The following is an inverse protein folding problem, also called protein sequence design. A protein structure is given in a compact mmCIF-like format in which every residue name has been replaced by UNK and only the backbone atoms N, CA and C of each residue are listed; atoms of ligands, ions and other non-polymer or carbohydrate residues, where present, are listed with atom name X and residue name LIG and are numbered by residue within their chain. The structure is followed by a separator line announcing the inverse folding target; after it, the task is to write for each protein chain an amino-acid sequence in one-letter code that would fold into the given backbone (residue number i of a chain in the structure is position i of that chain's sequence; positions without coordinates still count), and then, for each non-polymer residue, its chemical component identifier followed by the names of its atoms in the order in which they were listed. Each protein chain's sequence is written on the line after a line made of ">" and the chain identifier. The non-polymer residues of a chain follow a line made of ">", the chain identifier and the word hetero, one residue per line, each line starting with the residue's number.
data_IF_750143455161
#
_entry.id   IF_750143455161
#
_cell.length_a   1.000
_cell.length_b   1.000
_cell.length_c   1.000
_cell.angle_alpha   90.00
_cell.angle_beta   90.00
_cell.angle_gamma   90.00
#
_symmetry.space_group_name_H-M   'P 1'
#
loop_
_entity.id
_entity.type
_entity.pdbx_description
1 polymer ?
#
# COMPACT_ATOMS: atom_id res chain seq x y z
N UNK A 1 44.71 -13.55 12.81
CA UNK A 1 44.02 -14.20 11.70
C UNK A 1 43.66 -12.75 10.83
N UNK A 2 43.63 -12.99 9.27
CA UNK A 2 43.26 -11.92 8.30
C UNK A 2 41.87 -12.07 7.91
N UNK A 3 41.29 -11.20 7.63
CA UNK A 3 39.90 -10.47 6.81
C UNK A 3 39.29 -11.91 6.49
N UNK A 4 38.17 -12.21 7.50
CA UNK A 4 36.74 -12.42 7.01
C UNK A 4 36.04 -11.88 5.99
N UNK A 5 36.17 -12.15 4.55
CA UNK A 5 35.18 -11.95 3.47
C UNK A 5 33.54 -11.27 3.95
N UNK A 6 33.63 -10.65 4.56
CA UNK A 6 32.01 -9.89 4.30
C UNK A 6 31.52 -9.65 3.38
N UNK A 7 30.93 -10.49 2.38
CA UNK A 7 30.43 -9.94 1.34
C UNK A 7 29.14 -8.86 2.18
N UNK A 8 29.39 -7.57 1.56
CA UNK A 8 28.48 -6.40 1.40
C UNK A 8 27.04 -6.37 1.16
N UNK A 9 26.21 -7.18 1.55
CA UNK A 9 24.84 -7.09 0.82
C UNK A 9 24.03 -6.30 1.45
N UNK A 10 23.74 -5.23 0.34
CA UNK A 10 22.40 -4.14 0.92
C UNK A 10 21.25 -4.50 1.30
N UNK A 11 20.92 -3.94 1.95
CA UNK A 11 19.39 -4.43 2.61
C UNK A 11 18.54 -4.46 1.11
N UNK A 12 18.13 -5.55 1.32
CA UNK A 12 16.32 -5.83 0.28
C UNK A 12 15.45 -4.83 0.49
N UNK A 13 15.23 -4.28 -0.81
CA UNK A 13 13.72 -3.30 -1.15
C UNK A 13 12.84 -4.35 -1.11
N UNK A 14 12.07 -4.12 -0.67
CA UNK A 14 10.61 -4.94 -0.28
C UNK A 14 9.97 -5.19 -1.34
N UNK A 15 9.12 -6.11 -1.63
CA UNK A 15 8.56 -7.11 -3.01
C UNK A 15 7.74 -6.01 -3.67
N UNK A 16 8.54 -5.75 -4.32
CA UNK A 16 7.71 -5.23 -5.84
C UNK A 16 9.33 -4.95 -6.87
N UNK A 17 8.98 -6.16 -7.75
CA UNK A 17 10.26 -6.18 -8.91
C UNK A 17 11.64 -5.14 -8.58
N UNK A 18 12.22 -5.89 -7.76
CA UNK A 18 13.87 -5.70 -7.49
C UNK A 18 14.31 -5.23 -8.61
N UNK A 19 15.36 -4.24 -8.57
CA UNK A 19 16.24 -4.24 -9.80
C UNK A 19 17.36 -4.85 -9.75
N UNK A 20 17.95 -5.20 -11.02
CA UNK A 20 18.46 -6.25 -11.05
C UNK A 20 19.64 -6.30 -10.26
N UNK A 21 20.18 -7.46 -10.37
CA UNK A 21 20.96 -7.91 -8.58
C UNK A 21 22.47 -7.14 -9.13
N UNK A 22 22.75 -6.01 -8.52
CA UNK A 22 24.06 -5.72 -9.15
C UNK A 22 25.55 -6.60 -8.58
N UNK A 23 26.17 -6.31 -9.16
CA UNK A 23 27.17 -7.87 -8.74
C UNK A 23 27.90 -7.74 -7.30
N UNK A 24 27.98 -8.65 -6.48
CA UNK A 24 28.66 -8.51 -5.17
C UNK A 24 30.25 -7.79 -5.53
N UNK A 25 31.13 -7.24 -4.84
CA UNK A 25 32.45 -6.33 -4.90
C UNK A 25 33.29 -7.11 -4.63
N UNK A 26 33.92 -7.27 -5.95
CA UNK A 26 35.43 -8.33 -5.30
C UNK A 26 36.67 -7.32 -6.25
N UNK A 27 37.85 -7.32 -5.06
CA UNK A 27 39.35 -6.92 -5.87
C UNK A 27 39.14 -8.01 -6.64
N UNK A 28 39.85 -6.74 -7.70
CA UNK A 28 40.68 -7.36 -9.26
C UNK A 28 42.40 -7.57 -8.79
N UNK A 29 41.94 -8.89 -9.30
CA UNK A 29 44.05 -9.07 -9.27
C UNK A 29 44.93 -8.46 -10.15
N UNK A 30 45.90 -7.39 -9.48
CA UNK A 30 46.27 -6.89 -10.65
C UNK A 30 47.93 -7.63 -11.21
N UNK A 31 48.24 -7.24 -12.31
CA UNK A 31 49.29 -8.20 -12.97
C UNK A 31 49.98 -7.12 -13.89
N UNK A 32 49.64 -6.06 -14.37
CA UNK A 32 50.13 -5.35 -15.43
C UNK A 32 50.93 -4.13 -14.33
N UNK A 33 52.12 -3.93 -15.38
CA UNK A 33 53.45 -2.96 -14.64
C UNK A 33 52.73 -1.51 -15.41
N UNK A 34 53.03 -0.93 -13.98
CA UNK A 34 52.65 0.86 -14.19
C UNK A 34 53.72 1.47 -15.41
N UNK A 35 52.47 2.10 -16.62
CA UNK A 35 53.25 2.56 -17.45
C UNK A 35 53.43 4.68 -17.34
N UNK A 36 55.01 3.88 -16.69
CA UNK A 36 55.76 5.08 -16.74
C UNK A 36 55.69 6.10 -17.48
N UNK A 37 55.85 5.91 -18.95
CA UNK A 37 55.76 7.25 -19.75
C UNK A 37 54.34 7.92 -19.78
N UNK A 38 53.31 6.70 -19.65
CA UNK A 38 51.95 7.69 -19.47
C UNK A 38 52.03 8.39 -18.43
N UNK A 39 52.58 8.40 -16.73
CA UNK A 39 52.26 8.68 -15.70
C UNK A 39 53.11 10.06 -15.51
N UNK A 40 54.50 10.23 -16.47
CA UNK A 40 55.78 11.19 -16.56
C UNK A 40 54.81 12.54 -17.74
N UNK A 41 54.25 11.84 -18.29
CA UNK A 41 53.24 13.14 -18.54
C UNK A 41 52.34 13.89 -18.21
N UNK A 42 52.19 13.61 -16.50
CA UNK A 42 50.84 13.86 -16.13
C UNK A 42 51.81 15.25 -15.35
N UNK A 43 51.32 16.71 -15.43
CA UNK A 43 51.67 17.27 -14.69
C UNK A 43 50.67 17.22 -13.13
N UNK A 44 50.89 17.16 -12.19
CA UNK A 44 50.51 16.69 -10.96
C UNK A 44 50.12 18.00 -9.98
N UNK A 45 51.11 19.06 -10.51
CA UNK A 45 51.01 19.85 -9.69
C UNK A 45 50.06 21.48 -10.14
N UNK A 46 49.82 20.80 -11.35
CA UNK A 46 48.99 21.60 -12.46
C UNK A 46 47.40 21.04 -12.25
N UNK A 47 46.91 19.66 -12.49
CA UNK A 47 46.12 18.85 -11.76
C UNK A 47 45.73 19.10 -10.19
N UNK A 48 46.55 19.69 -9.65
CA UNK A 48 46.34 19.78 -8.06
C UNK A 48 45.39 21.14 -8.03
N UNK A 49 46.06 22.36 -8.59
CA UNK A 49 45.75 23.43 -8.84
C UNK A 49 44.97 23.76 -9.25
N UNK A 50 44.62 23.52 -10.53
CA UNK A 50 43.30 23.34 -11.65
C UNK A 50 42.39 22.56 -11.46
N UNK A 51 42.31 22.15 -10.59
CA UNK A 51 41.54 20.65 -10.14
C UNK A 51 41.13 20.13 -11.45
N UNK A 52 41.90 19.67 -12.55
CA UNK A 52 41.78 19.48 -13.87
C UNK A 52 41.50 17.75 -13.70
N UNK A 53 40.01 17.47 -13.19
CA UNK A 53 39.73 16.40 -13.32
C UNK A 53 39.32 15.05 -14.52
N UNK A 54 39.18 15.94 -15.77
CA UNK A 54 39.53 14.85 -17.18
C UNK A 54 41.24 14.78 -17.07
N UNK A 55 42.09 15.27 -16.71
CA UNK A 55 43.37 14.53 -17.11
C UNK A 55 43.65 13.68 -15.98
N UNK A 56 43.05 13.60 -14.28
CA UNK A 56 43.02 12.50 -13.75
C UNK A 56 42.20 11.30 -13.77
N UNK A 57 40.85 11.99 -14.02
CA UNK A 57 39.86 10.42 -15.08
C UNK A 57 40.84 9.65 -15.95
N UNK A 58 41.57 10.12 -17.12
CA UNK A 58 41.97 9.08 -18.27
C UNK A 58 43.40 8.22 -17.39
N UNK A 59 43.72 8.96 -16.31
CA UNK A 59 44.82 8.01 -15.98
C UNK A 59 44.48 6.91 -14.50
N UNK A 60 43.34 7.40 -14.12
CA UNK A 60 42.68 6.43 -12.53
C UNK A 60 42.49 5.00 -12.76
N UNK A 61 42.25 4.85 -14.29
CA UNK A 61 41.93 3.08 -14.50
C UNK A 61 43.70 2.45 -14.19
N UNK A 62 44.30 3.11 -15.11
CA UNK A 62 45.74 2.85 -14.76
C UNK A 62 46.59 2.98 -13.31
N UNK A 63 46.31 3.65 -12.94
CA UNK A 63 47.03 3.86 -11.39
C UNK A 63 46.51 3.01 -10.58
N UNK A 64 44.87 2.64 -10.43
CA UNK A 64 43.97 2.11 -9.69
C UNK A 64 44.19 0.27 -9.67
N UNK A 65 44.47 -0.17 -11.14
CA UNK A 65 44.61 -1.55 -11.15
C UNK A 65 46.41 -2.15 -11.31
N UNK A 66 47.04 -0.98 -11.23
CA UNK A 66 48.56 -1.75 -11.91
C UNK A 66 49.04 -2.06 -10.26
N UNK A 67 50.66 -2.81 -10.79
CA UNK A 67 51.00 -3.68 -10.00
C UNK A 67 52.50 -2.59 -9.69
N UNK A 68 52.95 -2.45 -8.65
CA UNK A 68 53.97 -1.54 -8.33
C UNK A 68 54.91 -2.68 -7.49
N UNK A 69 54.70 -3.75 -7.22
CA UNK A 69 55.27 -4.73 -6.14
C UNK A 69 56.72 -4.68 -6.32
N UNK A 70 57.00 -5.24 -8.05
CA UNK A 70 58.06 -5.38 -8.44
C UNK A 70 59.13 -4.11 -9.09
N UNK A 71 59.03 -3.12 -9.00
CA UNK A 71 59.31 -2.21 -9.01
C UNK A 71 60.65 -1.77 -8.08
N UNK A 72 61.86 -1.83 -8.86
CA UNK A 72 63.34 -1.31 -8.75
C UNK A 72 63.26 0.23 -8.59
N UNK A 73 64.45 0.64 -7.94
CA UNK A 73 64.76 2.20 -8.24
C UNK A 73 65.51 1.73 -9.37
N UNK A 74 65.66 3.30 -10.88
CA UNK A 74 66.41 2.67 -11.95
C UNK A 74 67.80 3.10 -11.62
N UNK A 75 68.28 3.68 -10.53
CA UNK A 75 69.52 4.33 -10.24
C UNK A 75 70.37 3.42 -9.35
N UNK A 76 70.11 2.22 -8.74
CA UNK A 76 70.74 1.37 -7.65
C UNK A 76 70.00 -0.02 -7.73
N UNK A 77 68.93 -0.09 -8.70
CA UNK A 77 67.85 -1.31 -8.79
C UNK A 77 67.82 -2.11 -7.66
N UNK A 78 67.90 -1.06 -6.30
CA UNK A 78 67.26 -1.52 -5.57
C UNK A 78 66.24 -1.69 -4.86
N UNK A 79 65.12 -2.15 -4.50
CA UNK A 79 63.62 -2.44 -4.53
C UNK A 79 62.75 -1.67 -3.83
N UNK A 80 61.90 -0.92 -4.43
CA UNK A 80 60.87 -0.18 -3.72
C UNK A 80 61.01 0.07 -2.05
N UNK A 81 60.93 1.34 -1.63
CA UNK A 81 60.48 1.17 0.17
C UNK A 81 59.06 0.11 0.25
N UNK A 82 58.85 -0.79 1.09
CA UNK A 82 58.01 -1.63 1.52
C UNK A 82 56.92 -0.58 2.16
N UNK A 83 56.89 0.43 2.93
CA UNK A 83 56.08 0.97 3.65
C UNK A 83 55.79 2.19 2.24
N UNK A 84 56.05 2.60 1.36
CA UNK A 84 55.14 3.44 0.17
C UNK A 84 54.62 2.15 -0.21
N UNK A 85 54.71 1.11 -0.90
CA UNK A 85 54.25 0.20 -1.49
C UNK A 85 53.05 -0.09 -0.66
N UNK A 86 53.32 -0.18 0.72
CA UNK A 86 51.92 -0.73 1.41
C UNK A 86 50.71 0.62 1.24
N UNK A 87 51.37 1.82 1.45
CA UNK A 87 50.66 3.34 1.07
C UNK A 87 50.06 3.28 -0.28
N UNK A 88 50.82 3.35 -1.78
CA UNK A 88 50.28 3.28 -2.74
C UNK A 88 49.04 1.73 -2.80
N UNK A 89 49.27 0.34 -2.33
CA UNK A 89 48.68 -0.56 -2.34
C UNK A 89 46.93 -0.27 -1.77
N UNK A 90 47.03 0.46 -0.18
CA UNK A 90 46.15 1.20 0.10
C UNK A 90 44.98 2.02 -0.45
N UNK A 91 45.82 3.20 -0.80
CA UNK A 91 45.39 3.64 -1.65
C UNK A 91 44.74 3.24 -3.03
N UNK A 92 45.72 2.00 -3.59
CA UNK A 92 44.94 1.68 -4.63
C UNK A 92 43.49 0.88 -4.70
N UNK A 93 43.35 0.12 -3.52
CA UNK A 93 42.01 -0.94 -2.95
C UNK A 93 41.45 0.52 -2.62
N UNK A 94 41.26 1.45 -1.65
CA UNK A 94 40.73 2.19 -1.61
C UNK A 94 39.80 2.83 -2.81
N UNK A 95 40.47 3.21 -4.36
CA UNK A 95 39.81 3.96 -5.01
C UNK A 95 39.31 2.70 -5.80
N UNK A 96 39.76 1.45 -6.07
CA UNK A 96 38.85 0.49 -6.44
C UNK A 96 37.34 0.39 -5.48
N UNK A 97 37.76 0.25 -4.36
CA UNK A 97 36.05 0.40 -3.82
C UNK A 97 34.93 1.86 -3.97
N UNK A 98 35.99 2.54 -4.29
CA UNK A 98 35.23 3.73 -4.16
C UNK A 98 34.77 3.87 -5.77
N UNK A 99 35.29 3.60 -7.13
CA UNK A 99 35.38 3.13 -8.33
C UNK A 99 33.46 2.43 -8.40
N UNK A 100 33.91 1.18 -7.49
CA UNK A 100 32.53 0.72 -7.36
C UNK A 100 31.42 0.63 -6.95
N UNK A 101 31.66 2.27 -5.70
CA UNK A 101 31.04 1.88 -4.61
C UNK A 101 29.87 3.17 -5.67
N UNK A 102 30.78 3.97 -6.62
CA UNK A 102 30.21 5.00 -7.57
C UNK A 102 29.33 4.34 -8.50
N UNK A 103 29.78 3.44 -9.30
CA UNK A 103 28.94 2.64 -10.51
C UNK A 103 27.83 2.05 -9.59
N UNK A 104 27.77 1.42 -8.14
CA UNK A 104 26.64 0.70 -7.85
C UNK A 104 25.60 1.52 -7.52
N UNK A 105 26.19 2.76 -7.34
CA UNK A 105 25.26 4.28 -6.91
C UNK A 105 24.54 4.62 -8.21
N UNK A 106 25.26 5.13 -9.08
CA UNK A 106 24.87 5.02 -10.85
C UNK A 106 23.79 4.50 -10.83
N UNK A 107 23.72 2.95 -10.81
CA UNK A 107 22.81 1.90 -11.44
C UNK A 107 21.45 2.13 -10.12
N UNK A 108 21.57 2.49 -9.03
CA UNK A 108 20.79 2.27 -7.96
C UNK A 108 20.09 3.49 -8.61
N UNK A 109 20.21 4.91 -8.64
CA UNK A 109 19.95 5.90 -8.58
C UNK A 109 18.90 5.83 -10.49
N UNK A 110 19.56 5.05 -11.49
CA UNK A 110 18.96 4.67 -13.14
C UNK A 110 17.81 4.09 -12.61
N UNK A 111 17.63 2.98 -11.20
CA UNK A 111 16.99 1.92 -11.38
C UNK A 111 15.76 2.52 -10.95
N UNK A 112 15.67 3.67 -9.60
CA UNK A 112 14.99 4.57 -9.44
C UNK A 112 14.17 5.65 -10.14
N UNK A 113 15.00 5.98 -10.89
CA UNK A 113 14.73 6.84 -12.39
C UNK A 113 13.36 6.34 -12.79
N UNK A 114 13.86 5.47 -13.26
CA UNK A 114 12.85 4.65 -14.28
C UNK A 114 11.83 3.99 -13.37
N UNK A 115 11.92 3.63 -12.33
CA UNK A 115 10.92 3.30 -11.41
C UNK A 115 9.76 4.41 -11.10
N UNK A 116 10.46 5.89 -10.87
CA UNK A 116 9.57 7.18 -10.52
C UNK A 116 8.93 7.42 -12.28
N UNK A 117 9.59 6.98 -13.04
CA UNK A 117 8.78 6.96 -14.53
C UNK A 117 7.80 6.50 -14.66
N UNK A 118 7.68 5.00 -14.41
CA UNK A 118 6.62 4.69 -14.53
C UNK A 118 5.51 4.66 -13.52
N UNK A 119 5.75 5.13 -12.34
CA UNK A 119 4.76 5.41 -11.56
C UNK A 119 3.81 6.60 -11.66
N UNK A 120 4.90 7.71 -12.68
CA UNK A 120 4.57 9.23 -13.18
C UNK A 120 3.67 8.27 -14.20
N UNK A 121 3.78 7.53 -15.28
CA UNK A 121 2.84 7.23 -16.47
C UNK A 121 1.75 6.31 -16.36
N UNK A 122 1.93 5.60 -15.00
CA UNK A 122 0.42 4.96 -13.87
C UNK A 122 -0.10 6.14 -13.60
N UNK A 123 0.20 7.15 -12.97
CA UNK A 123 -0.97 8.35 -12.29
C UNK A 123 -1.01 9.25 -13.58
N UNK A 124 -0.59 9.25 -14.35
CA UNK A 124 -1.26 10.32 -15.57
C UNK A 124 -2.71 9.10 -16.03
N UNK A 125 -2.29 8.05 -16.36
CA UNK A 125 -3.04 6.78 -16.98
C UNK A 125 -4.82 7.01 -16.19
N UNK A 126 -4.04 7.14 -14.72
CA UNK A 126 -5.32 7.06 -13.88
C UNK A 126 -5.75 7.78 -14.08
N UNK A 127 -5.48 9.18 -13.97
CA UNK A 127 -5.77 10.57 -14.43
C UNK A 127 -6.53 10.93 -15.25
N UNK A 128 -6.47 10.36 -16.56
CA UNK A 128 -7.33 9.86 -17.42
C UNK A 128 -8.37 9.46 -17.44
N UNK A 129 -8.56 8.22 -17.05
CA UNK A 129 -9.36 7.72 -16.17
C UNK A 129 -10.39 7.73 -15.65
N UNK A 130 -9.88 8.82 -14.74
CA UNK A 130 -11.04 9.66 -14.07
C UNK A 130 -11.54 10.88 -14.62
N UNK A 131 -11.06 11.33 -15.36
CA UNK A 131 -11.61 12.23 -15.70
C UNK A 131 -12.92 11.90 -17.12
N UNK A 132 -12.51 11.13 -17.54
CA UNK A 132 -13.22 10.26 -18.37
C UNK A 132 -14.38 9.83 -17.49
N UNK A 133 -14.49 8.98 -16.62
CA UNK A 133 -15.54 8.59 -15.63
C UNK A 133 -16.31 9.84 -15.15
N UNK A 134 -15.42 11.04 -14.73
CA UNK A 134 -16.32 11.98 -14.44
C UNK A 134 -17.12 12.73 -15.68
N UNK A 135 -16.75 13.15 -16.75
CA UNK A 135 -17.52 12.95 -18.18
C UNK A 135 -18.66 12.09 -18.03
N UNK A 136 -18.44 10.95 -18.07
CA UNK A 136 -19.62 10.38 -17.96
C UNK A 136 -20.56 10.85 -17.16
N UNK A 137 -20.52 10.65 -15.62
CA UNK A 137 -21.66 10.83 -14.83
C UNK A 137 -21.99 11.81 -14.77
N UNK A 138 -20.93 13.51 -15.41
CA UNK A 138 -21.96 14.41 -16.01
C UNK A 138 -23.38 14.18 -16.57
N UNK A 139 -22.30 13.09 -17.60
CA UNK A 139 -23.65 13.37 -19.19
C UNK A 139 -24.59 12.47 -18.74
N UNK A 140 -24.81 11.71 -17.76
CA UNK A 140 -25.73 10.56 -17.22
C UNK A 140 -26.62 12.13 -16.10
N UNK A 141 -26.23 12.11 -15.00
CA UNK A 141 -27.18 13.79 -14.72
C UNK A 141 -27.49 14.46 -15.57
N UNK A 142 -26.88 15.18 -16.64
CA UNK A 142 -28.21 15.53 -17.46
C UNK A 142 -29.30 14.84 -18.20
N UNK A 143 -29.37 13.57 -18.09
CA UNK A 143 -29.69 12.89 -19.14
C UNK A 143 -30.80 13.01 -17.86
N UNK A 144 -30.52 12.33 -16.62
CA UNK A 144 -31.40 12.22 -15.56
C UNK A 144 -32.76 13.13 -15.58
N UNK A 145 -31.54 14.48 -15.31
CA UNK A 145 -32.35 15.88 -15.85
C UNK A 145 -33.66 16.01 -16.66
N UNK A 146 -33.16 15.32 -17.84
CA UNK A 146 -34.37 15.82 -18.69
C UNK A 146 -35.08 14.51 -18.99
N UNK A 147 -34.54 13.50 -18.61
CA UNK A 147 -36.24 12.62 -18.24
C UNK A 147 -36.72 12.92 -17.19
N UNK A 148 -36.36 13.58 -15.95
CA UNK A 148 -37.42 13.92 -14.86
C UNK A 148 -37.93 15.45 -15.59
N UNK A 149 -37.55 15.85 -16.80
CA UNK A 149 -38.78 16.62 -17.12
C UNK A 149 -39.50 16.72 -17.89
N UNK A 150 -39.13 15.59 -19.07
CA UNK A 150 -40.17 14.96 -19.60
C UNK A 150 -41.30 14.07 -18.61
N UNK A 151 -41.07 13.57 -17.75
CA UNK A 151 -42.09 12.55 -16.77
C UNK A 151 -42.68 13.87 -16.17
N UNK A 152 -42.44 14.78 -15.44
CA UNK A 152 -43.34 15.93 -15.16
C UNK A 152 -44.32 16.62 -16.29
N UNK A 153 -43.72 16.83 -17.27
CA UNK A 153 -44.46 17.46 -18.88
C UNK A 153 -45.29 16.47 -18.74
N UNK A 154 -45.18 14.66 -19.11
CA UNK A 154 -46.11 14.17 -19.39
C UNK A 154 -47.67 13.53 -17.91
N UNK A 155 -46.98 13.64 -16.71
CA UNK A 155 -48.01 13.75 -15.94
C UNK A 155 -49.08 15.35 -15.75
N UNK A 156 -47.97 16.48 -16.15
CA UNK A 156 -49.12 17.59 -16.44
C UNK A 156 -49.59 17.49 -17.32
N UNK A 157 -49.94 17.16 -18.48
CA UNK A 157 -51.00 16.30 -19.83
C UNK A 157 -51.87 15.34 -19.08
N UNK A 158 -51.60 14.45 -18.30
CA UNK A 158 -52.45 13.51 -18.00
C UNK A 158 -53.56 14.15 -16.83
N UNK A 159 -53.11 15.22 -16.40
CA UNK A 159 -54.10 15.49 -15.35
C UNK A 159 -54.76 16.96 -15.93
N UNK A 160 -54.02 17.02 -16.86
CA UNK A 160 -54.94 18.50 -17.62
C UNK A 160 -56.07 17.78 -18.69
N UNK A 161 -56.27 16.19 -19.04
CA UNK A 161 -56.68 15.24 -20.14
C UNK A 161 -57.80 15.22 -18.85
N UNK A 162 -57.86 15.18 -17.06
CA UNK A 162 -59.22 14.67 -16.48
C UNK A 162 -59.43 15.73 -15.86
N UNK A 163 -59.57 16.48 -16.20
CA UNK A 163 -60.46 18.07 -15.70
C UNK A 163 -61.73 18.13 -16.96
N UNK A 164 -62.24 17.10 -17.67
CA UNK A 164 -63.35 17.53 -18.31
C UNK A 164 -64.46 16.10 -18.69
N UNK A 165 -65.59 15.93 -18.32
CA UNK A 165 -66.35 14.26 -18.62
C UNK A 165 -66.87 14.50 -19.79
N UNK A 166 -66.57 13.72 -20.56
CA UNK A 166 -67.19 14.57 -22.38
C UNK A 166 -68.57 12.74 -21.82
N UNK A 167 -69.24 13.21 -22.61
CA UNK A 167 -70.38 11.81 -22.83
C UNK A 167 -70.44 10.94 -23.66
N UNK A 168 -70.59 9.80 -23.21
CA UNK A 168 -70.32 8.79 -24.08
C UNK A 168 -71.02 8.27 -25.12
N UNK A 169 -72.08 9.39 -25.65
CA UNK A 169 -73.15 9.09 -26.72
C UNK A 169 -73.06 10.12 -27.33
N UNK A 170 -72.65 11.02 -27.21
CA UNK A 170 -72.61 12.42 -28.14
C UNK A 170 -71.17 13.09 -27.72
N UNK A 171 -70.99 14.42 -28.99
CA UNK A 171 -69.70 15.00 -29.01
C UNK A 171 -69.55 16.15 -27.45
N UNK A 172 -70.75 15.62 -26.65
CA UNK A 172 -70.63 16.97 -25.63
C UNK A 172 -69.63 16.62 -24.54
N UNK A 173 -68.67 17.84 -24.06
CA UNK A 173 -68.37 17.81 -22.60
C UNK A 173 -68.38 18.71 -21.31
N UNK A 174 -68.44 17.99 -20.43
CA UNK A 174 -68.74 19.07 -19.03
C UNK A 174 -67.89 19.13 -18.35
N UNK A 175 -67.89 20.55 -17.35
CA UNK A 175 -66.99 20.89 -16.68
C UNK A 175 -67.21 20.33 -15.19
N UNK A 176 -68.18 19.48 -14.77
CA UNK A 176 -68.46 19.07 -13.68
C UNK A 176 -69.46 17.09 -14.17
N UNK A 177 -69.13 16.57 -13.09
CA UNK A 177 -69.85 15.15 -13.64
C UNK A 177 -71.36 15.10 -13.28
N UNK A 178 -72.15 16.27 -12.33
CA UNK A 178 -73.19 16.28 -12.44
C UNK A 178 -74.12 16.65 -13.69
N UNK A 179 -73.31 17.84 -14.44
CA UNK A 179 -73.66 18.42 -15.83
C UNK A 179 -73.95 17.16 -16.61
N UNK A 180 -73.10 16.30 -16.63
CA UNK A 180 -73.19 15.14 -17.90
C UNK A 180 -73.96 13.88 -17.43
N UNK A 181 -74.13 14.07 -15.68
CA UNK A 181 -75.04 13.17 -15.68
C UNK A 181 -76.32 13.34 -15.74
N UNK A 182 -76.94 14.49 -15.56
CA UNK A 182 -78.27 15.40 -16.44
C UNK A 182 -78.44 15.32 -17.63
N UNK A 183 -76.99 15.40 -18.92
CA UNK A 183 -77.46 15.59 -19.63
C UNK A 183 -77.88 14.00 -20.39
N UNK A 184 -76.91 12.83 -19.68
CA UNK A 184 -77.68 11.75 -20.12
C UNK A 184 -78.59 11.13 -20.08
N UNK A 185 -79.42 11.63 -18.32
CA UNK A 185 -80.78 11.49 -18.27
C UNK A 185 -81.54 11.85 -19.39
N UNK A 186 -81.52 13.53 -19.32
CA UNK A 186 -82.74 14.15 -20.29
C UNK A 186 -82.80 13.30 -22.27
N UNK A 187 -81.03 13.00 -22.26
CA UNK A 187 -80.90 12.92 -24.01
C UNK A 187 -80.71 11.42 -24.07
N UNK A 188 -80.37 10.72 -23.23
CA UNK A 188 -80.04 9.18 -23.84
C UNK A 188 -81.22 8.09 -22.59
N UNK A 189 -82.52 8.98 -22.46
CA UNK A 189 -83.42 8.12 -21.28
C UNK A 189 -83.54 6.56 -21.56
N UNK A 190 -83.62 5.87 -22.82
CA UNK A 190 -83.89 4.92 -23.11
C UNK A 190 -82.44 3.65 -22.77
N UNK A 191 -81.03 4.21 -22.69
CA UNK A 191 -80.04 3.55 -22.37
C UNK A 191 -79.82 2.82 -21.06
N UNK A 192 -80.53 3.86 -20.00
CA UNK A 192 -80.95 3.59 -18.20
C UNK A 192 -80.86 2.28 -18.08
N UNK A 193 -81.42 1.66 -18.96
CA UNK A 193 -81.89 -0.03 -18.88
C UNK A 193 -80.86 -0.62 -18.65
N UNK A 194 -79.95 -0.75 -19.79
CA UNK A 194 -78.41 -1.27 -20.10
C UNK A 194 -77.59 -0.19 -19.27
N UNK A 195 -78.01 0.83 -18.65
CA UNK A 195 -77.12 1.75 -17.48
C UNK A 195 -76.90 0.93 -15.99
N UNK A 196 -78.31 0.62 -16.12
CA UNK A 196 -78.21 -0.10 -14.55
C UNK A 196 -77.71 -1.46 -14.58
N UNK A 197 -77.57 -2.12 -15.84
CA UNK A 197 -76.54 -3.59 -15.66
C UNK A 197 -75.58 -3.50 -16.24
N UNK A 198 -74.90 -2.10 -16.63
CA UNK A 198 -73.57 -1.67 -16.44
C UNK A 198 -73.08 -1.17 -15.07
N UNK A 199 -73.90 -0.39 -14.71
CA UNK A 199 -73.69 -0.04 -12.95
C UNK A 199 -73.81 -0.98 -12.01
N UNK A 200 -74.46 -1.98 -11.94
CA UNK A 200 -73.85 -3.26 -10.80
C UNK A 200 -72.43 -3.72 -11.62
N UNK A 201 -72.23 -3.88 -12.88
CA UNK A 201 -70.81 -4.20 -13.13
C UNK A 201 -69.82 -3.10 -12.85
N UNK A 202 -69.67 -2.29 -12.71
CA UNK A 202 -69.35 -0.58 -13.10
C UNK A 202 -69.03 -0.22 -11.22
N UNK A 203 -69.75 -0.84 -10.07
CA UNK A 203 -69.76 -1.12 -8.87
C UNK A 203 -69.11 -2.05 -8.25
N UNK A 204 -68.95 -3.33 -9.02
CA UNK A 204 -67.92 -4.17 -8.80
C UNK A 204 -66.69 -4.22 -9.09
N UNK A 205 -66.24 -3.29 -10.62
CA UNK A 205 -64.93 -3.43 -10.64
C UNK A 205 -64.80 -1.59 -9.32
N UNK A 206 -65.76 -0.74 -8.98
CA UNK A 206 -65.02 0.87 -8.40
C UNK A 206 -64.93 -0.49 -7.18
N UNK A 207 -65.07 -1.16 -6.55
CA UNK A 207 -65.09 -2.28 -5.53
C UNK A 207 -63.76 -2.48 -5.10
N UNK A 208 -63.87 -3.45 -6.47
CA UNK A 208 -62.23 -4.02 -6.99
C UNK A 208 -60.87 -2.83 -7.18
N UNK A 209 -61.39 -1.58 -7.79
CA UNK A 209 -60.46 -0.47 -7.91
C UNK A 209 -59.78 0.01 -6.26
N UNK A 210 -61.26 0.36 -5.72
CA UNK A 210 -61.02 0.82 -4.06
C UNK A 210 -59.99 -0.44 -3.55
N UNK A 211 -60.32 -1.52 -3.80
CA UNK A 211 -59.60 -2.86 -2.49
C UNK A 211 -58.19 -2.60 -2.91
N UNK A 212 -57.97 -2.43 -4.68
CA UNK A 212 -56.27 -2.23 -5.27
C UNK A 212 -55.61 -0.96 -4.26
N UNK A 213 -56.25 0.09 -4.66
CA UNK A 213 -55.91 1.15 -4.08
C UNK A 213 -55.59 1.25 -2.33
N UNK A 214 -56.02 0.53 -1.64
CA UNK A 214 -55.90 0.24 -0.46
C UNK A 214 -54.72 -0.40 -0.20
N UNK A 215 -54.86 -1.80 -1.33
CA UNK A 215 -53.32 -2.82 -1.23
C UNK A 215 -52.16 -1.89 -1.44
N UNK A 216 -52.48 -1.34 -2.61
CA UNK A 216 -51.62 -0.61 -3.24
C UNK A 216 -50.88 0.67 -2.20
N UNK A 217 -52.13 1.19 -1.43
CA UNK A 217 -51.31 2.28 -0.32
C UNK A 217 -50.87 1.78 1.10
N UNK A 218 -51.55 0.46 1.29
CA UNK A 218 -50.40 -0.25 2.33
C UNK A 218 -49.36 -0.90 1.81
N UNK A 219 -48.72 -1.49 1.10
CA UNK A 219 -47.64 -1.96 -0.30
C UNK A 219 -46.87 -0.31 0.01
N UNK A 220 -47.22 0.46 -0.32
CA UNK A 220 -46.26 2.17 -0.67
C UNK A 220 -46.05 2.25 0.74
N UNK A 221 -46.72 2.43 2.06
CA UNK A 221 -46.38 2.83 3.43
C UNK A 221 -45.66 1.30 3.90
N UNK A 222 -45.73 0.21 3.30
CA UNK A 222 -44.69 -0.92 3.80
C UNK A 222 -43.31 -0.46 3.25
N UNK A 223 -43.38 0.08 1.98
CA UNK A 223 -42.23 -0.09 1.24
C UNK A 223 -41.05 1.56 2.05
N UNK A 224 -42.08 2.79 2.15
CA UNK A 224 -41.58 3.86 2.44
C UNK A 224 -40.64 3.74 3.87
N UNK A 225 -41.59 2.76 4.87
CA UNK A 225 -40.94 2.23 6.28
C UNK A 225 -39.81 1.54 6.16
N UNK A 226 -40.11 0.53 5.50
CA UNK A 226 -38.44 -0.59 5.00
C UNK A 226 -37.51 0.27 4.12
N UNK A 227 -37.52 1.26 3.39
CA UNK A 227 -36.98 1.84 2.76
C UNK A 227 -36.16 3.17 3.68
N UNK A 228 -36.91 3.25 4.79
CA UNK A 228 -36.20 4.19 5.75
C UNK A 228 -35.76 3.47 7.12
N UNK A 229 -36.10 2.30 7.46
CA UNK A 229 -35.25 1.83 8.15
C UNK A 229 -33.78 1.23 7.49
N UNK A 230 -33.85 0.74 6.29
CA UNK A 230 -32.60 0.28 5.49
C UNK A 230 -31.88 1.62 5.70
N UNK A 231 -32.24 3.00 5.50
CA UNK A 231 -31.31 4.59 5.22
C UNK A 231 -30.90 4.09 6.56
N UNK A 232 -31.71 4.18 7.60
CA UNK A 232 -31.16 4.38 9.03
C UNK A 232 -29.98 3.45 9.57
N UNK A 233 -30.46 1.86 9.24
CA UNK A 233 -29.41 0.63 9.31
C UNK A 233 -28.39 1.16 8.66
N UNK A 234 -28.08 1.38 7.49
CA UNK A 234 -26.53 2.08 6.60
C UNK A 234 -26.34 3.23 7.14
N UNK A 235 -26.65 4.40 7.91
CA UNK A 235 -26.44 5.72 8.88
C UNK A 235 -25.78 4.88 9.73
N UNK A 236 -26.22 3.88 10.73
CA UNK A 236 -25.74 3.61 11.91
C UNK A 236 -24.37 2.49 11.39
N UNK A 237 -24.24 1.74 10.33
CA UNK A 237 -23.38 0.84 10.40
C UNK A 237 -22.08 1.76 9.65
N UNK A 238 -22.40 3.16 9.05
CA UNK A 238 -21.11 3.95 8.30
C UNK A 238 -20.70 4.69 9.79
N UNK A 239 -21.55 4.94 10.72
CA UNK A 239 -21.15 5.67 11.90
C UNK A 239 -19.94 4.48 12.82
N UNK A 240 -20.68 3.33 12.52
CA UNK A 240 -19.71 2.30 13.41
C UNK A 240 -18.61 2.39 12.93
N UNK A 241 -18.68 2.36 11.34
CA UNK A 241 -17.16 1.81 10.68
C UNK A 241 -16.44 2.81 11.03
N UNK A 242 -16.78 4.54 10.78
CA UNK A 242 -15.44 5.55 11.48
C UNK A 242 -15.17 5.36 12.55
N UNK A 243 -15.89 4.64 13.52
CA UNK A 243 -15.34 4.33 14.99
C UNK A 243 -14.23 3.77 14.75
N UNK A 244 -14.56 2.46 14.05
CA UNK A 244 -13.59 1.40 14.15
C UNK A 244 -12.28 1.79 13.55
N UNK A 245 -12.88 2.56 12.32
CA UNK A 245 -11.30 3.27 11.93
C UNK A 245 -10.38 3.92 12.86
N UNK A 246 -11.31 4.86 13.14
CA UNK A 246 -10.61 5.94 14.57
C UNK A 246 -9.85 5.01 15.11
N UNK A 247 -10.46 3.79 16.45
CA UNK A 247 -9.80 3.05 17.22
C UNK A 247 -8.79 2.67 16.63
N UNK A 248 -8.60 2.26 15.20
CA UNK A 248 -7.48 1.66 14.76
C UNK A 248 -6.43 2.57 14.75
N UNK A 249 -6.63 3.92 14.22
CA UNK A 249 -6.00 5.14 14.03
C UNK A 249 -5.22 5.31 15.27
N UNK A 250 -6.11 5.59 16.21
CA UNK A 250 -5.20 6.27 17.83
C UNK A 250 -4.57 4.96 18.29
N UNK A 251 -5.01 3.56 17.65
CA UNK A 251 -4.16 2.06 18.44
C UNK A 251 -2.53 2.46 17.58
N UNK A 252 -2.68 2.96 16.19
CA UNK A 252 -1.57 2.50 15.64
C UNK A 252 -0.90 3.98 15.91
N UNK A 253 -1.35 5.27 16.01
CA UNK A 253 -0.04 6.39 16.93
C UNK A 253 0.13 6.42 18.40
N UNK A 254 -0.59 5.49 19.22
CA UNK A 254 -0.12 4.94 20.28
C UNK A 254 0.99 4.06 20.47
N UNK A 255 1.02 2.91 19.47
CA UNK A 255 2.47 2.38 19.07
C UNK A 255 3.23 2.67 18.60
N UNK A 256 3.32 3.51 17.72
CA UNK A 256 4.23 4.72 16.96
C UNK A 256 5.07 5.90 18.27
N UNK A 257 4.30 6.39 18.85
CA UNK A 257 4.66 6.78 19.92
C UNK A 257 5.62 6.16 21.38
N UNK A 258 4.63 4.49 21.46
CA UNK A 258 5.40 3.49 22.42
C UNK A 258 7.00 3.59 21.68
N UNK A 259 6.90 3.13 20.06
CA UNK A 259 7.95 2.84 19.38
C UNK A 259 9.14 3.78 19.54
N UNK A 260 8.64 5.32 19.34
CA UNK A 260 9.48 6.02 19.57
C UNK A 260 10.36 6.68 21.10
N UNK A 261 9.39 5.96 22.00
CA UNK A 261 10.01 6.15 23.15
C UNK A 261 11.19 5.08 23.62
N UNK A 262 10.56 4.37 23.16
CA UNK A 262 11.76 2.64 23.46
C UNK A 262 12.87 3.28 22.52
N UNK A 263 12.85 3.51 21.56
CA UNK A 263 13.89 4.32 20.76
C UNK A 263 15.02 4.76 21.25
N UNK A 264 14.33 5.94 21.73
CA UNK A 264 15.10 7.12 22.94
C UNK A 264 15.34 6.64 24.03
N UNK A 265 14.70 5.64 24.73
CA UNK A 265 15.19 4.67 26.01
C UNK A 265 16.59 4.15 25.73
N UNK A 266 16.26 3.59 24.22
CA UNK A 266 17.85 2.61 23.73
C UNK A 266 19.19 3.68 23.77
N UNK A 267 18.74 4.76 22.56
CA UNK A 267 20.03 5.93 22.89
C UNK A 267 20.10 6.34 24.13
N UNK A 268 19.40 6.80 25.23
CA UNK A 268 20.11 7.02 26.22
C UNK A 268 20.47 6.32 27.08
N UNK A 269 20.06 5.00 27.28
CA UNK A 269 20.96 3.59 27.78
C UNK A 269 22.31 3.83 27.49
N UNK A 270 22.84 3.93 25.57
CA UNK A 270 23.76 4.02 25.02
C UNK A 270 24.35 5.30 25.07
N UNK A 271 23.90 6.39 25.03
CA UNK A 271 24.99 7.69 25.60
C UNK A 271 25.53 7.38 27.03
N UNK A 272 24.40 6.59 28.26
CA UNK A 272 25.20 6.54 29.34
C UNK A 272 26.40 6.00 29.94
N UNK A 273 26.08 4.51 29.25
CA UNK A 273 27.34 3.56 28.88
C UNK A 273 28.29 4.64 28.17
N UNK A 274 28.67 5.23 27.29
CA UNK A 274 29.14 5.75 26.87
C UNK A 274 29.48 7.07 27.73
N UNK A 275 29.13 7.71 28.45
CA UNK A 275 29.98 8.68 29.20
C UNK A 275 30.16 8.40 30.42
N UNK A 276 29.74 6.99 30.78
CA UNK A 276 30.07 6.19 32.04
C UNK A 276 32.00 5.61 31.10
N UNK A 277 32.40 4.88 30.26
CA UNK A 277 33.39 4.92 29.79
C UNK A 277 34.17 6.27 29.44
N UNK A 278 33.86 7.42 29.10
CA UNK A 278 34.56 8.52 29.49
C UNK A 278 35.15 8.68 30.67
N UNK A 279 34.32 8.69 31.22
CA UNK A 279 34.45 9.27 32.54
C UNK A 279 35.73 8.19 33.17
N UNK A 280 35.89 6.86 33.14
CA UNK A 280 36.62 5.98 33.21
C UNK A 280 38.03 6.07 32.40
N UNK A 281 38.31 6.53 31.55
CA UNK A 281 38.90 6.76 30.55
C UNK A 281 39.95 8.20 31.18
N UNK A 282 39.06 9.16 31.57
CA UNK A 282 39.57 10.53 31.50
C UNK A 282 40.51 10.20 33.47
N UNK A 283 39.86 9.83 34.15
CA UNK A 283 40.58 9.07 35.16
C UNK A 283 41.04 8.24 35.43
N UNK A 284 41.84 7.05 34.60
CA UNK A 284 42.79 6.43 33.94
C UNK A 284 43.70 7.54 33.81
N UNK A 285 43.62 8.46 32.63
CA UNK A 285 44.44 9.28 32.21
C UNK A 285 45.07 10.42 32.99
N UNK A 286 44.33 10.45 33.75
CA UNK A 286 45.10 11.75 35.22
C UNK A 286 45.66 10.89 36.25
N UNK A 287 45.30 9.64 36.72
CA UNK A 287 46.37 8.94 37.32
C UNK A 287 47.93 8.68 36.32
N UNK A 288 47.67 8.36 35.26
CA UNK A 288 48.70 7.95 34.46
C UNK A 288 49.35 9.51 34.19
N UNK A 289 48.87 10.67 33.84
CA UNK A 289 50.03 11.46 34.24
C UNK A 289 50.17 12.20 35.64
N UNK A 290 49.23 11.95 36.80
CA UNK A 290 49.77 11.90 37.84
C UNK A 290 51.56 11.26 38.09
N UNK A 291 51.43 9.42 38.02
CA UNK A 291 52.47 8.79 37.69
C UNK A 291 53.51 9.03 36.84
N UNK A 292 53.40 9.81 35.96
CA UNK A 292 54.39 10.53 35.14
C UNK A 292 55.01 11.58 35.55
N UNK A 293 54.26 12.29 36.15
CA UNK A 293 54.64 13.77 37.57
C UNK A 293 55.79 13.20 38.32
N UNK A 294 55.18 12.29 39.12
CA UNK A 294 55.94 11.60 39.98
C UNK A 294 57.22 10.66 39.47
N UNK A 295 57.78 10.37 38.70
CA UNK A 295 58.46 9.59 38.09
C UNK A 295 59.35 10.68 37.71
N UNK A 296 59.43 11.96 37.00
CA UNK A 296 59.78 12.75 36.57
C UNK A 296 60.18 13.78 38.00
N UNK A 297 59.73 13.90 38.62
CA UNK A 297 60.05 14.38 40.74
C UNK A 297 60.74 13.63 40.77
N UNK A 298 60.82 12.15 40.89
CA UNK A 298 62.22 11.04 41.40
C UNK A 298 62.84 11.15 40.97
N UNK A 299 63.08 11.57 40.01
CA UNK A 299 64.34 11.44 38.34
C UNK A 299 64.82 12.74 38.70
N UNK A 300 63.97 14.13 39.05
CA UNK A 300 64.87 15.02 39.20
C UNK A 300 65.59 15.37 40.37
N UNK A 301 64.85 14.46 41.45
CA UNK A 301 65.25 14.15 43.31
C UNK A 301 66.64 13.72 43.04
N UNK A 302 66.64 12.39 42.38
CA UNK A 302 68.10 12.15 42.51
C UNK A 302 69.09 12.59 41.88
N UNK A 303 69.70 13.67 43.13
CA UNK A 303 71.14 14.06 42.62
C UNK A 303 72.03 13.30 42.47
N UNK A 304 72.13 12.54 41.33
CA UNK A 304 73.61 11.89 41.34
C UNK A 304 74.58 12.73 42.19
N UNK A 305 76.12 11.99 42.95
CA UNK A 305 76.83 12.91 43.25
C UNK A 305 77.95 12.69 42.37
N UNK A 306 77.86 13.02 41.19
CA UNK A 306 78.63 13.60 39.81
C UNK A 306 77.88 14.53 38.96
N UNK A 307 78.69 15.36 39.22
CA UNK A 307 78.25 16.84 38.87
C UNK A 307 77.37 16.83 37.12
N UNK A 308 76.92 18.14 36.51
CA UNK A 308 76.74 18.63 35.15
C UNK A 308 77.79 17.92 34.17
N UNK A 309 77.59 16.74 33.41
CA UNK A 309 78.02 16.14 32.02
C UNK A 309 77.64 16.57 31.21
N UNK A 310 78.78 16.98 30.57
CA UNK A 310 78.30 18.16 28.95
C UNK A 310 78.66 16.75 28.18
N UNK A 311 77.36 16.84 27.07
CA UNK A 311 77.33 15.84 25.88
C UNK A 311 77.95 15.93 25.37
N UNK A 312 79.11 14.43 25.10
CA UNK A 312 80.27 14.10 24.07
C UNK A 312 80.42 12.73 24.26
N UNK A 313 80.10 12.25 23.12
CA UNK A 313 80.11 10.66 22.58
C UNK A 313 79.57 9.69 22.60
N UNK A 314 78.51 9.74 21.50
CA UNK A 314 78.27 8.46 21.09
C UNK A 314 77.72 7.08 22.42
N UNK A 315 76.30 6.88 22.34
CA UNK A 315 76.20 5.60 22.74
C UNK A 315 75.74 4.70 21.82
N UNK A 316 76.32 3.50 21.82
CA UNK A 316 75.63 2.23 21.52
C UNK A 316 74.49 1.76 21.98
N UNK A 317 73.60 1.87 20.89
CA UNK A 317 71.81 1.74 21.79
C UNK A 317 71.85 0.38 21.92
N UNK A 318 71.85 0.28 23.47
CA UNK A 318 71.00 -0.62 24.13
C UNK A 318 69.70 0.09 24.16
N UNK A 319 68.86 -1.38 23.70
CA UNK A 319 67.96 -1.81 23.06
C UNK A 319 66.73 -0.99 24.53
N UNK A 320 65.94 -0.85 24.41
CA UNK A 320 65.06 -0.38 25.98
C UNK A 320 64.38 -1.79 25.87
N UNK A 321 64.75 -1.87 27.34
CA UNK A 321 63.71 -3.05 27.56
C UNK A 321 62.51 -3.08 27.76
N UNK A 322 61.34 -3.46 27.22
CA UNK A 322 59.90 -3.65 27.03
C UNK A 322 59.18 -3.67 28.00
N UNK A 323 58.44 -2.56 28.84
CA UNK A 323 57.82 -2.26 29.77
C UNK A 323 57.14 -3.83 29.96
N UNK A 324 57.00 -4.66 30.97
CA UNK A 324 56.46 -5.66 31.86
C UNK A 324 55.18 -5.23 31.74
N UNK A 325 54.21 -4.40 31.60
CA UNK A 325 52.85 -4.65 31.94
C UNK A 325 52.37 -4.80 30.39
N UNK A 326 52.86 -4.73 29.23
CA UNK A 326 52.19 -4.87 28.20
C UNK A 326 51.35 -5.85 28.19
N UNK A 327 51.73 -7.34 28.23
CA UNK A 327 51.32 -8.63 28.11
C UNK A 327 49.80 -8.66 28.96
N UNK A 328 49.76 -7.86 30.23
CA UNK A 328 48.97 -7.79 30.75
C UNK A 328 47.43 -6.53 30.52
N UNK A 329 48.15 -5.75 29.82
CA UNK A 329 47.13 -4.63 29.04
C UNK A 329 46.07 -5.39 27.92
N UNK A 330 47.31 -6.42 27.04
CA UNK A 330 46.68 -6.63 26.05
C UNK A 330 45.70 -7.87 26.45
N UNK A 331 46.12 -8.88 27.98
CA UNK A 331 44.98 -9.50 28.16
C UNK A 331 43.62 -9.65 28.70
N UNK A 332 43.83 -7.67 29.14
CA UNK A 332 42.73 -7.55 29.67
C UNK A 332 41.71 -6.71 28.20
N UNK A 333 42.14 -6.14 27.27
CA UNK A 333 41.43 -5.89 26.36
C UNK A 333 41.21 -7.16 25.23
N UNK A 334 41.73 -8.50 25.36
CA UNK A 334 41.43 -9.07 24.89
C UNK A 334 39.88 -9.69 25.25
N UNK A 335 40.34 -9.66 26.94
CA UNK A 335 38.77 -10.30 27.48
C UNK A 335 37.60 -9.30 27.31
N UNK A 336 37.93 -7.82 27.33
CA UNK A 336 36.65 -6.66 26.85
C UNK A 336 36.34 -7.46 25.75
N UNK A 337 37.18 -7.38 24.48
CA UNK A 337 37.03 -7.59 23.12
C UNK A 337 35.83 -9.06 23.16
N UNK A 338 36.36 -10.16 23.89
CA UNK A 338 35.48 -11.10 24.27
C UNK A 338 34.47 -10.83 24.41
N UNK A 339 34.16 -10.44 25.71
CA UNK A 339 32.94 -9.82 26.15
C UNK A 339 32.19 -9.03 25.25
N UNK A 340 31.99 -8.15 24.79
CA UNK A 340 31.76 -7.29 23.41
C UNK A 340 30.77 -8.10 22.60
N UNK A 341 32.31 -9.04 22.11
CA UNK A 341 31.84 -10.36 20.93
C UNK A 341 30.82 -11.06 21.29
N UNK A 342 30.42 -11.73 22.15
CA UNK A 342 29.31 -12.75 22.70
C UNK A 342 28.06 -11.73 23.26
N UNK A 343 28.13 -10.43 23.82
CA UNK A 343 26.96 -9.53 23.99
C UNK A 343 26.42 -9.02 22.65
N UNK A 344 27.54 -8.64 21.42
CA UNK A 344 27.10 -8.46 20.46
C UNK A 344 25.98 -9.76 19.28
N UNK A 345 26.86 -10.53 19.47
CA UNK A 345 26.19 -12.02 19.28
C UNK A 345 24.71 -12.52 19.91
N UNK A 346 24.80 -12.39 21.05
CA UNK A 346 23.53 -12.36 21.81
C UNK A 346 22.69 -11.65 21.62
N UNK A 347 23.01 -10.76 21.43
CA UNK A 347 21.76 -9.23 20.59
C UNK A 347 20.91 -9.58 19.44
N UNK A 348 22.90 -9.74 18.20
CA UNK A 348 22.03 -10.44 16.98
C UNK A 348 21.37 -11.52 17.12
N UNK A 349 21.33 -12.48 18.15
CA UNK A 349 20.95 -13.86 18.00
C UNK A 349 18.89 -13.16 18.34
N UNK A 350 19.27 -12.47 19.28
CA UNK A 350 17.90 -12.13 19.75
C UNK A 350 17.09 -11.50 18.67
N UNK A 351 17.51 -10.51 18.10
CA UNK A 351 17.13 -10.04 16.70
C UNK A 351 16.45 -10.75 15.67
N UNK A 352 17.32 -11.78 15.60
CA UNK A 352 16.92 -12.38 14.63
C UNK A 352 15.77 -13.72 15.29
N UNK A 353 15.45 -13.93 16.32
CA UNK A 353 14.38 -14.89 16.31
C UNK A 353 13.34 -13.68 16.89
N UNK A 354 13.43 -12.72 16.73
CA UNK A 354 12.28 -11.93 17.13
C UNK A 354 11.99 -11.67 15.91
N UNK A 355 12.92 -11.03 14.76
CA UNK A 355 12.41 -10.74 13.11
C UNK A 355 11.62 -11.96 12.74
N UNK A 356 11.85 -13.37 12.65
CA UNK A 356 11.49 -14.31 12.45
C UNK A 356 10.05 -14.67 13.18
N UNK A 357 9.70 -14.15 14.41
CA UNK A 357 8.12 -14.37 15.10
C UNK A 357 7.48 -13.35 14.54
N UNK A 358 7.74 -12.06 14.11
CA UNK A 358 7.10 -11.09 13.71
C UNK A 358 6.82 -11.47 12.25
N UNK A 359 7.74 -12.17 11.17
CA UNK A 359 7.50 -12.49 9.78
C UNK A 359 6.46 -13.53 10.08
N UNK A 360 6.76 -14.51 11.19
CA UNK A 360 5.62 -15.69 10.92
C UNK A 360 4.50 -15.37 11.78
N UNK A 361 4.38 -14.27 12.30
CA UNK A 361 2.91 -13.77 12.43
C UNK A 361 2.41 -12.59 11.47
N UNK A 362 2.89 -12.22 10.87
CA UNK A 362 2.45 -11.34 9.76
C UNK A 362 2.38 -12.09 8.54
N UNK A 363 2.90 -13.54 8.26
CA UNK A 363 2.48 -14.46 7.41
C UNK A 363 0.73 -15.20 7.85
N UNK A 364 0.88 -15.44 9.52
CA UNK A 364 0.09 -16.09 9.69
C UNK A 364 -1.66 -14.90 9.40
N UNK A 365 -1.68 -14.09 9.96
CA UNK A 365 -2.61 -12.83 9.89
C UNK A 365 -2.51 -12.94 8.22
N UNK A 366 -1.68 -12.35 7.33
CA UNK A 366 -2.27 -12.73 5.80
C UNK A 366 -3.03 -13.88 5.42
N UNK A 367 -2.66 -15.03 5.56
CA UNK A 367 -3.38 -16.09 4.90
C UNK A 367 -4.72 -16.18 5.80
N UNK A 368 -4.77 -15.63 7.34
CA UNK A 368 -6.50 -15.70 7.71
C UNK A 368 -7.34 -14.15 6.96
N UNK A 369 -6.51 -13.33 7.12
CA UNK A 369 -7.28 -12.46 6.16
C UNK A 369 -7.51 -12.97 4.79
N UNK A 370 -6.57 -13.41 4.07
CA UNK A 370 -7.35 -14.13 2.89
C UNK A 370 -7.98 -15.45 2.82
N UNK A 371 -8.07 -15.90 3.57
CA UNK A 371 -9.34 -17.16 4.09
C UNK A 371 -9.99 -16.45 4.34
N UNK A 372 -10.82 -15.46 4.82
CA UNK A 372 -11.88 -14.75 5.16
C UNK A 372 -12.34 -13.95 4.14
N UNK A 373 -11.10 -13.33 3.21
CA UNK A 373 -11.89 -12.65 2.43
C UNK A 373 -12.61 -14.06 1.06
N UNK A 374 -11.82 -14.66 0.79
CA UNK A 374 -12.23 -15.61 0.35
C UNK A 374 -13.81 -16.81 0.51
N UNK A 375 -14.52 -16.67 2.11
CA UNK A 375 -15.60 -17.30 2.90
C UNK A 375 -16.31 -16.02 2.25
N UNK A 376 -16.02 -15.21 2.17
CA UNK A 376 -16.69 -14.36 1.88
C UNK A 376 -17.04 -14.40 0.63
N UNK A 377 -16.17 -14.21 -0.38
CA UNK A 377 -16.40 -14.01 -2.09
C UNK A 377 -17.37 -15.52 -2.19
N UNK A 378 -17.15 -16.38 -1.65
CA UNK A 378 -17.92 -17.86 -2.05
C UNK A 378 -19.26 -17.37 -1.46
N UNK A 379 -19.46 -17.14 -0.01
CA UNK A 379 -20.94 -16.25 0.52
C UNK A 379 -21.97 -15.49 -0.66
N UNK A 380 -20.93 -14.63 -1.22
CA UNK A 380 -21.71 -13.55 -1.94
C UNK A 380 -21.49 -14.02 -3.41
N UNK A 381 -20.89 -14.96 -4.29
CA UNK A 381 -21.00 -15.73 -5.10
C UNK A 381 -22.51 -16.85 -4.82
N UNK A 382 -22.20 -17.30 -4.10
CA UNK A 382 -23.72 -18.24 -3.94
C UNK A 382 -25.20 -17.26 -3.78
N UNK A 383 -25.22 -16.57 -2.58
CA UNK A 383 -26.14 -15.51 -2.72
C UNK A 383 -26.60 -14.39 -4.05
N UNK A 384 -25.38 -14.48 -4.93
CA UNK A 384 -25.93 -14.09 -6.49
C UNK A 384 -26.37 -14.94 -7.11
N UNK A 385 -26.06 -16.36 -7.19
CA UNK A 385 -26.61 -17.34 -8.09
C UNK A 385 -27.72 -17.97 -7.06
N UNK A 386 -28.21 -17.43 -6.17
CA UNK A 386 -29.40 -17.86 -5.66
C UNK A 386 -30.30 -16.80 -6.05
N UNK A 387 -30.27 -15.33 -6.25
CA UNK A 387 -30.80 -14.36 -6.61
C UNK A 387 -31.36 -14.57 -8.55
N UNK A 388 -30.34 -15.09 -9.22
CA UNK A 388 -30.01 -15.24 -10.44
C UNK A 388 -31.48 -16.26 -10.41
N UNK A 389 -31.40 -17.28 -9.91
CA UNK A 389 -32.42 -18.38 -10.14
C UNK A 389 -33.48 -17.64 -9.56
N UNK A 390 -33.79 -17.26 -8.61
CA UNK A 390 -35.12 -16.42 -8.27
C UNK A 390 -35.36 -15.68 -9.59
N UNK A 391 -34.92 -14.73 -10.08
CA UNK A 391 -35.06 -14.05 -10.99
C UNK A 391 -35.49 -14.60 -12.41
N UNK A 392 -34.88 -16.20 -12.23
CA UNK A 392 -34.90 -17.13 -13.65
C UNK A 392 -37.06 -17.47 -13.43
N UNK A 393 -36.96 -18.29 -12.34
CA UNK A 393 -38.08 -18.37 -12.05
C UNK A 393 -39.15 -17.41 -12.14
N UNK A 394 -39.05 -15.94 -11.85
CA UNK A 394 -39.83 -15.44 -11.96
C UNK A 394 -40.22 -14.89 -13.70
N UNK A 395 -39.08 -14.95 -14.38
CA UNK A 395 -39.15 -14.77 -15.70
C UNK A 395 -39.82 -15.86 -16.04
N UNK A 396 -39.81 -16.84 -15.73
CA UNK A 396 -40.76 -18.26 -16.41
C UNK A 396 -42.01 -18.13 -16.26
N UNK A 397 -42.71 -17.85 -15.42
CA UNK A 397 -43.25 -17.76 -14.93
C UNK A 397 -44.62 -16.46 -15.52
N UNK A 398 -43.55 -15.30 -15.37
CA UNK A 398 -44.21 -13.88 -16.69
C UNK A 398 -44.62 -14.89 -17.82
N UNK A 399 -44.02 -15.42 -18.54
CA UNK A 399 -44.06 -16.33 -19.50
C UNK A 399 -44.92 -17.08 -19.56
N UNK A 400 -45.18 -17.86 -18.63
CA UNK A 400 -46.56 -18.57 -18.79
C UNK A 400 -47.75 -18.30 -18.07
N UNK A 401 -47.49 -17.20 -17.65
CA UNK A 401 -48.42 -16.13 -17.55
C UNK A 401 -49.23 -15.47 -19.11
N UNK A 402 -48.25 -14.62 -19.34
CA UNK A 402 -48.41 -14.09 -21.05
C UNK A 402 -48.63 -15.40 -21.84
N UNK A 403 -48.44 -16.56 -21.91
CA UNK A 403 -48.87 -17.65 -22.74
C UNK A 403 -50.59 -17.79 -22.57
N UNK A 404 -50.56 -17.99 -21.03
CA UNK A 404 -52.04 -17.71 -20.73
C UNK A 404 -53.18 -17.25 -21.48
N UNK A 405 -52.53 -15.54 -21.41
CA UNK A 405 -53.44 -14.27 -21.44
C UNK A 405 -53.42 -14.34 -22.96
N UNK A 406 -52.38 -14.85 -23.99
CA UNK A 406 -52.65 -15.04 -25.06
C UNK A 406 -53.81 -16.10 -25.68
N UNK A 407 -53.87 -17.26 -24.99
CA UNK A 407 -54.61 -17.77 -24.91
C UNK A 407 -55.98 -17.98 -24.77
N UNK A 408 -56.28 -17.37 -23.34
CA UNK A 408 -57.56 -16.84 -23.11
C UNK A 408 -58.31 -15.73 -24.16
N UNK A 409 -57.46 -14.88 -24.83
CA UNK A 409 -57.46 -13.88 -25.68
C UNK A 409 -57.86 -14.40 -27.18
N UNK A 410 -57.18 -15.43 -27.43
CA UNK A 410 -57.56 -16.02 -28.49
C UNK A 410 -58.71 -16.96 -28.62
N UNK A 411 -59.32 -17.34 -27.40
CA UNK A 411 -60.74 -18.16 -27.40
C UNK A 411 -61.96 -17.37 -27.52
N UNK A 412 -62.55 -17.58 -28.38
CA UNK A 412 -63.96 -16.45 -28.92
C UNK A 412 -64.70 -17.09 -27.57
N UNK A 413 -65.73 -15.93 -27.62
CA UNK A 413 -66.65 -15.53 -26.13
C UNK A 413 -67.24 -16.72 -26.89
N UNK A 414 -68.11 -17.77 -25.43
CA UNK A 414 -68.79 -18.72 -25.67
C UNK A 414 -70.39 -17.80 -26.09
N UNK A 415 -70.97 -18.74 -26.84
CA UNK A 415 -72.07 -18.25 -27.70
C UNK A 415 -73.11 -18.51 -26.94
N UNK A 416 -73.65 -17.84 -26.01
CA UNK A 416 -74.53 -18.17 -25.19
C UNK A 416 -75.88 -18.58 -26.34
N UNK A 417 -76.27 -19.36 -26.23
CA UNK A 417 -77.27 -19.83 -26.83
C UNK A 417 -78.20 -20.49 -26.09
N UNK A 418 -79.15 -19.18 -25.69
CA UNK A 418 -80.74 -19.79 -25.33
C UNK A 418 -81.43 -20.88 -26.01
N UNK A 419 -81.64 -22.02 -25.01
CA UNK A 419 -82.62 -22.81 -25.42
C UNK A 419 -83.16 -23.62 -24.29
N UNK A 420 -84.32 -23.74 -24.27
CA UNK A 420 -85.15 -24.31 -23.32
C UNK A 420 -85.39 -26.05 -23.00
N UNK A 421 -85.77 -26.01 -21.54
CA UNK A 421 -85.98 -27.59 -20.80
C UNK A 421 -86.32 -28.42 -21.45
N UNK A 422 -85.84 -29.97 -21.23
CA UNK A 422 -85.76 -31.10 -20.68
C UNK A 422 -85.16 -32.14 -20.29
N UNK A 423 -85.15 -33.00 -19.33
CA UNK A 423 -84.87 -33.66 -18.52
C UNK A 423 -84.81 -35.03 -18.96
N UNK A 424 -83.67 -36.39 -18.61
CA UNK A 424 -83.65 -36.43 -16.82
C UNK A 424 -82.15 -36.67 -16.58
N UNK A 425 -82.06 -37.03 -15.07
CA UNK A 425 -81.29 -37.40 -14.62
C UNK A 425 -80.76 -38.51 -14.70
N UNK A 426 -79.36 -38.68 -14.52
CA UNK A 426 -78.29 -40.08 -13.80
C UNK A 426 -77.01 -39.16 -12.68
N UNK A 427 -77.17 -40.05 -11.88
CA UNK A 427 -76.26 -40.13 -10.65
C UNK A 427 -74.72 -41.49 -10.73
N UNK A 428 -74.31 -41.06 -10.24
CA UNK A 428 -72.78 -41.89 -10.30
C UNK A 428 -71.82 -41.08 -9.75
N UNK A 429 -71.61 -40.78 -8.83
CA UNK A 429 -70.64 -41.79 -7.92
C UNK A 429 -69.10 -41.15 -8.15
N UNK A 430 -68.54 -40.50 -6.69
CA UNK A 430 -67.01 -40.30 -6.43
C UNK A 430 -66.72 -41.49 -6.40
N UNK A 431 -64.86 -42.32 -6.56
CA UNK A 431 -64.06 -42.79 -5.62
C UNK A 431 -63.16 -42.03 -5.35
N UNK A 432 -63.14 -41.94 -3.50
CA UNK A 432 -62.00 -41.91 -2.46
C UNK A 432 -61.09 -41.13 -3.06
#
# INVERSE_FOLDING_TARGET
>A
QPFSQRSYHPPAAGPGAGPAAFPAFQFRARHENPDWRRLSTVDVERVSREGDVAALQGHLEHVTFCSAERECCPHCQGPADPLLLKLLRLAQLSTEYLLHSQEYLRAQIGSLEEALQESEAQRDQLGKEVAQRMQEIQGLKEECRRRKKMISTQQMMLEARANYHQCPFCEKAFMTYSFLQSHIQRRHPGESEIEQKRKGKIEKLQDEIENLKEQLQITKSQLEFEKQANLARLSKECEQQKSKEEEILQSFHKWNDEERERLADQIEKVKEMFMKELKELYSRNSTLENQLLELQKSNMQQKSNLGTLKDSHEFTEEKPQRPQDHPNVVKFLDKQEKKWTSLVEALRHDHETEKSLLLAQIETIKTSAREELNKNNIFYERRIEELEQRLQEQNDLIICQKMQIKELSTKPAPNVKTYDVNTPVERIQEPK
#
